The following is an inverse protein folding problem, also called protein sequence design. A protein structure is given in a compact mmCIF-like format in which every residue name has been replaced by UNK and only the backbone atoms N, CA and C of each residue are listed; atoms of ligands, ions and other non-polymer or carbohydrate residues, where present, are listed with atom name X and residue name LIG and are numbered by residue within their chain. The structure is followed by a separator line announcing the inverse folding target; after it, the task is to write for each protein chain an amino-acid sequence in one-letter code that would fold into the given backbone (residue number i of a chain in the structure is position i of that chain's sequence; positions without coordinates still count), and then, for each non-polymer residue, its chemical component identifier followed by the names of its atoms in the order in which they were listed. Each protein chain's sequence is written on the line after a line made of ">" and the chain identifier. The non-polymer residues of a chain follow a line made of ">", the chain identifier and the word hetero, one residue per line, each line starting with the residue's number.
data_IF_742512990678
#
_entry.id   IF_742512990678
#
_cell.length_a   1.000
_cell.length_b   1.000
_cell.length_c   1.000
_cell.angle_alpha   90.00
_cell.angle_beta   90.00
_cell.angle_gamma   90.00
#
_symmetry.space_group_name_H-M   'P 1'
#
loop_
_entity.id
_entity.type
_entity.pdbx_description
1 polymer ?
#
# COMPACT_ATOMS: atom_id res chain seq x y z
N UNK A 1 -9.84 -5.58 -19.54
CA UNK A 1 -10.45 -5.95 -17.67
C UNK A 1 -10.37 -4.81 -16.69
N UNK A 2 -10.96 -3.98 -15.65
CA UNK A 2 -10.28 -3.56 -15.09
C UNK A 2 -10.66 -4.49 -13.33
N UNK A 3 -9.19 -4.93 -13.56
CA UNK A 3 -9.22 -6.12 -12.08
C UNK A 3 -9.81 -5.27 -11.10
N UNK A 4 -9.80 -4.26 -10.81
CA UNK A 4 -9.96 -3.42 -9.61
C UNK A 4 -11.33 -3.38 -9.16
N UNK A 5 -12.22 -3.42 -10.26
CA UNK A 5 -13.93 -3.49 -10.12
C UNK A 5 -14.35 -4.89 -9.30
N UNK A 6 -13.30 -5.82 -9.86
CA UNK A 6 -13.96 -7.67 -9.70
C UNK A 6 -13.55 -7.73 -8.30
N UNK A 7 -12.12 -7.62 -8.02
CA UNK A 7 -10.94 -8.66 -7.68
C UNK A 7 -11.08 -7.34 -6.16
N UNK A 8 -10.98 -6.50 -6.23
CA UNK A 8 -10.39 -5.36 -4.90
C UNK A 8 -11.66 -5.82 -3.42
N UNK A 9 -11.29 -6.38 -2.43
CA UNK A 9 -12.17 -6.84 -1.59
C UNK A 9 -11.54 -6.15 0.09
N UNK A 10 -12.32 -5.53 0.61
CA UNK A 10 -13.83 -5.46 0.50
C UNK A 10 -14.02 -4.14 -0.56
N UNK A 11 -14.85 -4.52 -1.09
CA UNK A 11 -15.21 -3.20 -2.45
C UNK A 11 -15.59 -2.24 -1.81
N UNK A 12 -15.27 -1.23 -2.95
CA UNK A 12 -15.70 0.25 -2.38
C UNK A 12 -16.67 1.21 -2.06
N UNK A 13 -17.85 0.36 -2.51
CA UNK A 13 -19.17 0.62 -1.93
C UNK A 13 -19.23 -0.19 -0.22
N UNK A 14 -18.42 -1.24 0.06
CA UNK A 14 -18.47 -1.01 1.11
C UNK A 14 -17.63 -0.36 2.40
N UNK A 15 -16.42 -0.28 1.55
CA UNK A 15 -15.92 1.25 2.21
C UNK A 15 -16.50 2.32 2.28
N UNK A 16 -17.07 2.53 2.14
CA UNK A 16 -18.31 4.03 1.39
C UNK A 16 -18.73 4.16 2.68
N UNK A 17 -19.80 3.06 2.29
CA UNK A 17 -21.10 3.12 3.55
C UNK A 17 -20.19 2.70 4.97
N UNK A 18 -19.57 1.91 5.12
CA UNK A 18 -19.05 1.70 6.47
C UNK A 18 -18.27 3.45 6.96
N UNK A 19 -17.51 4.24 6.35
CA UNK A 19 -16.94 5.24 6.69
C UNK A 19 -17.89 6.16 7.03
N UNK A 20 -19.39 6.07 6.03
CA UNK A 20 -20.57 6.89 6.86
C UNK A 20 -21.08 6.44 7.95
N UNK A 21 -21.39 4.88 8.11
CA UNK A 21 -21.68 4.37 9.22
C UNK A 21 -20.92 4.32 10.40
N UNK A 22 -19.45 4.14 10.54
CA UNK A 22 -18.64 4.27 11.31
C UNK A 22 -17.98 5.25 11.81
N UNK A 23 -17.62 5.74 13.12
CA UNK A 23 -16.54 6.91 13.11
C UNK A 23 -15.21 6.09 12.53
N UNK A 24 -15.05 5.66 11.86
CA UNK A 24 -13.65 5.90 11.03
C UNK A 24 -12.40 6.50 10.96
N UNK A 25 -10.95 6.55 11.72
CA UNK A 25 -10.26 7.53 11.67
C UNK A 25 -9.80 8.20 9.99
N UNK A 26 -9.70 9.04 9.99
CA UNK A 26 -9.10 9.66 8.70
C UNK A 26 -7.78 8.97 7.89
N UNK A 27 -7.01 9.09 8.87
CA UNK A 27 -5.47 7.55 8.71
C UNK A 27 -6.53 6.17 7.93
N UNK A 28 -7.21 5.88 8.61
CA UNK A 28 -7.68 4.50 8.22
C UNK A 28 -8.76 4.69 6.43
N UNK A 29 -9.08 5.68 6.09
CA UNK A 29 -9.79 6.11 5.53
C UNK A 29 -8.06 6.51 3.89
N UNK A 30 -7.49 6.84 4.59
CA UNK A 30 -6.01 7.40 3.99
C UNK A 30 -5.73 5.65 3.21
N UNK A 31 -5.62 4.94 3.88
CA UNK A 31 -5.41 3.79 4.10
C UNK A 31 -5.82 3.00 2.86
N UNK A 32 -7.32 3.36 2.66
CA UNK A 32 -8.36 2.59 1.76
C UNK A 32 -7.64 3.08 0.46
N UNK A 33 -8.01 4.57 0.38
CA UNK A 33 -7.41 5.75 -0.45
C UNK A 33 -6.67 4.92 -1.74
N UNK A 34 -5.43 4.55 -0.48
CA UNK A 34 -3.63 4.34 -0.95
C UNK A 34 -3.79 2.82 -1.41
N UNK A 35 -4.66 1.66 -1.27
CA UNK A 35 -4.76 0.43 -1.88
C UNK A 35 -5.78 0.68 -2.91
N UNK A 36 -6.43 1.57 -3.02
CA UNK A 36 -7.10 1.50 -4.30
C UNK A 36 -6.25 2.17 -5.46
N UNK A 37 -5.68 3.48 -4.90
CA UNK A 37 -5.11 4.15 -6.42
C UNK A 37 -3.95 2.95 -6.84
N UNK A 38 -3.23 1.98 -5.76
CA UNK A 38 -2.12 0.65 -6.07
C UNK A 38 -2.93 0.09 -7.05
N UNK A 39 -3.95 -0.70 -6.54
CA UNK A 39 -4.86 -1.76 -7.31
C UNK A 39 -4.83 -0.92 -8.34
N UNK A 40 -5.43 0.49 -8.97
CA UNK A 40 -5.47 1.00 -10.45
C UNK A 40 -4.28 1.33 -10.94
N UNK A 41 -2.98 1.07 -10.52
CA UNK A 41 -1.77 1.58 -11.06
C UNK A 41 -1.45 -0.51 -11.48
N UNK A 42 -2.21 -1.70 -10.78
CA UNK A 42 -1.71 -2.81 -10.84
C UNK A 42 -2.71 -2.85 -12.15
N UNK A 43 -3.77 -2.25 -12.67
CA UNK A 43 -4.39 -2.09 -13.64
C UNK A 43 -3.86 -1.52 -14.73
N UNK A 44 -3.47 -0.24 -14.81
CA UNK A 44 -2.55 0.14 -15.52
C UNK A 44 -1.44 -0.83 -16.27
N UNK A 45 -0.70 -1.41 -15.21
CA UNK A 45 0.18 -2.15 -15.68
C UNK A 45 -0.37 -3.19 -16.78
N UNK A 46 -1.30 -4.15 -16.31
CA UNK A 46 -1.88 -4.70 -16.86
C UNK A 46 -2.19 -4.97 -18.39
N UNK A 47 -2.72 -3.25 -18.52
CA UNK A 47 -3.21 -3.45 -19.86
C UNK A 47 -1.83 -2.19 -20.67
N UNK A 48 -0.98 -2.43 -20.08
CA UNK A 48 0.63 -2.06 -20.33
C UNK A 48 1.22 -3.60 -21.00
N UNK A 49 1.01 -4.37 -20.33
CA UNK A 49 1.56 -5.81 -20.82
C UNK A 49 0.46 -6.71 -21.77
N UNK A 50 -0.48 -6.67 -21.69
CA UNK A 50 -0.94 -6.79 -22.58
C UNK A 50 -1.19 -5.99 -23.96
N UNK A 51 -0.82 -4.77 -24.20
CA UNK A 51 -0.47 -3.91 -25.40
C UNK A 51 0.76 -4.35 -25.78
N UNK A 52 1.86 -4.64 -24.84
CA UNK A 52 3.10 -5.06 -25.19
C UNK A 52 2.67 -6.31 -26.15
N UNK A 53 2.10 -7.47 -25.26
CA UNK A 53 1.78 -8.91 -26.09
C UNK A 53 0.77 -9.09 -27.24
N UNK A 54 0.52 -8.02 -27.48
CA UNK A 54 -0.29 -7.51 -28.17
C UNK A 54 0.75 -7.27 -30.01
N UNK A 55 1.27 -5.74 -29.13
CA UNK A 55 2.59 -5.67 -30.50
C UNK A 55 3.29 -6.23 -30.36
N UNK A 56 3.66 -7.42 -29.65
CA UNK A 56 4.80 -8.83 -30.45
C UNK A 56 4.93 -9.07 -31.57
N UNK A 57 3.41 -9.06 -32.21
CA UNK A 57 3.38 -9.81 -33.49
C UNK A 57 4.18 -8.73 -34.90
N UNK A 58 4.77 -7.66 -34.31
CA UNK A 58 5.48 -6.40 -34.87
C UNK A 58 7.02 -7.17 -34.98
N UNK A 59 7.37 -7.21 -33.57
CA UNK A 59 8.66 -7.75 -33.64
C UNK A 59 8.79 -8.73 -33.94
N UNK A 60 8.32 -10.03 -33.99
CA UNK A 60 8.06 -11.50 -34.04
C UNK A 60 7.90 -11.26 -36.27
N UNK A 61 7.63 -10.51 -36.53
CA UNK A 61 6.92 -10.03 -37.89
C UNK A 61 8.54 -9.46 -38.37
N UNK A 62 9.33 -8.90 -37.67
CA UNK A 62 10.84 -8.64 -38.49
C UNK A 62 11.88 -9.74 -37.62
N UNK A 63 11.54 -10.45 -36.68
CA UNK A 63 12.56 -11.52 -36.19
C UNK A 63 12.08 -12.96 -37.17
N UNK A 64 11.19 -12.98 -37.53
CA UNK A 64 10.43 -13.87 -39.11
C UNK A 64 11.23 -13.56 -40.50
N UNK A 65 10.89 -12.64 -40.80
CA UNK A 65 11.55 -11.68 -41.95
C UNK A 65 13.06 -11.51 -42.20
N UNK A 66 13.68 -11.78 -40.63
CA UNK A 66 14.97 -11.41 -40.44
C UNK A 66 15.80 -12.83 -40.65
N UNK A 67 15.08 -13.99 -40.37
CA UNK A 67 15.58 -15.49 -40.40
C UNK A 67 15.48 -15.65 -42.01
N UNK A 68 14.33 -15.16 -42.88
CA UNK A 68 14.18 -15.26 -43.84
C UNK A 68 15.19 -14.78 -45.15
N UNK A 69 15.73 -13.44 -44.44
CA UNK A 69 16.63 -12.66 -45.27
C UNK A 69 18.61 -13.28 -45.06
N UNK A 70 18.38 -13.90 -43.66
CA UNK A 70 19.64 -14.63 -43.33
C UNK A 70 19.39 -15.95 -43.88
N UNK A 71 18.58 -16.93 -44.67
CA UNK A 71 18.57 -17.85 -44.71
C UNK A 71 18.96 -17.95 -46.33
N UNK A 72 18.99 -17.29 -47.14
CA UNK A 72 18.83 -16.80 -48.58
C UNK A 72 19.90 -16.24 -49.03
N UNK A 73 20.52 -17.04 -49.48
CA UNK A 73 21.83 -16.62 -50.18
C UNK A 73 21.51 -15.29 -52.02
N UNK A 74 20.48 -15.52 -52.29
CA UNK A 74 20.04 -14.29 -52.95
C UNK A 74 18.87 -13.52 -52.26
N UNK A 75 19.44 -12.38 -52.22
CA UNK A 75 18.57 -11.17 -51.51
C UNK A 75 17.67 -10.83 -52.26
N UNK A 76 16.58 -11.49 -52.12
CA UNK A 76 15.47 -10.50 -53.27
C UNK A 76 15.05 -9.44 -52.57
N UNK A 77 15.60 -8.05 -53.38
CA UNK A 77 15.04 -7.10 -53.05
C UNK A 77 14.22 -6.54 -52.58
N UNK A 78 12.80 -6.93 -52.83
CA UNK A 78 11.42 -6.75 -52.47
C UNK A 78 11.65 -7.27 -50.93
N UNK A 79 12.47 -7.99 -50.57
CA UNK A 79 11.80 -8.66 -48.83
C UNK A 79 12.81 -7.70 -47.94
N UNK A 80 14.43 -7.33 -48.55
CA UNK A 80 14.54 -6.62 -47.79
C UNK A 80 13.94 -4.96 -47.84
N UNK A 81 13.53 -4.66 -48.44
CA UNK A 81 12.69 -3.32 -48.76
C UNK A 81 11.65 -3.56 -47.32
N UNK A 82 10.51 -5.06 -47.28
CA UNK A 82 9.75 -4.93 -46.75
C UNK A 82 10.03 -5.22 -45.26
N UNK A 83 11.43 -5.44 -44.70
CA UNK A 83 12.37 -5.48 -43.48
C UNK A 83 12.32 -4.81 -42.92
N UNK A 84 12.83 -3.11 -44.21
CA UNK A 84 13.28 -1.92 -43.55
C UNK A 84 12.77 -1.22 -43.38
N UNK A 85 10.98 -1.52 -43.97
CA UNK A 85 9.78 -1.00 -44.02
C UNK A 85 8.86 -1.37 -42.69
N UNK A 86 9.30 -3.07 -41.85
CA UNK A 86 8.92 -2.69 -40.68
C UNK A 86 9.92 -2.31 -39.63
N UNK A 87 11.07 -2.45 -39.59
CA UNK A 87 12.03 -1.69 -38.95
C UNK A 87 11.62 -0.59 -38.89
N UNK A 88 10.98 0.37 -39.67
CA UNK A 88 10.71 1.96 -39.73
C UNK A 88 9.59 1.97 -38.60
N UNK A 89 8.55 1.11 -39.66
CA UNK A 89 7.31 1.50 -38.47
C UNK A 89 7.05 1.25 -36.86
N UNK A 90 8.39 0.24 -37.02
CA UNK A 90 8.48 -0.27 -34.99
C UNK A 90 9.22 0.89 -34.44
N UNK A 91 10.34 1.59 -35.15
CA UNK A 91 11.49 2.86 -34.74
C UNK A 91 10.54 4.21 -34.25
N UNK A 92 9.34 4.05 -35.35
CA UNK A 92 7.77 5.22 -34.94
C UNK A 92 7.38 5.13 -34.03
N UNK A 93 6.72 3.76 -33.37
CA UNK A 93 5.85 3.65 -32.98
C UNK A 93 5.91 3.93 -31.24
N UNK A 94 5.12 4.47 -30.66
CA UNK A 94 5.24 4.66 -29.36
C UNK A 94 4.67 3.60 -28.30
N UNK A 95 6.12 3.28 -27.85
CA UNK A 95 5.92 2.06 -26.24
C UNK A 95 5.02 2.08 -25.97
N UNK A 96 4.67 0.85 -26.08
CA UNK A 96 3.25 0.49 -25.31
C UNK A 96 3.27 0.64 -23.74
N UNK A 97 4.17 0.68 -22.88
CA UNK A 97 4.30 0.45 -21.50
C UNK A 97 4.84 2.21 -21.05
N UNK A 98 4.96 3.13 -22.24
CA UNK A 98 4.49 4.30 -22.06
C UNK A 98 3.55 4.95 -21.36
N UNK A 99 1.88 4.44 -20.96
CA UNK A 99 0.98 4.05 -20.45
C UNK A 99 1.35 4.40 -19.23
N UNK A 100 2.23 3.27 -18.62
CA UNK A 100 3.00 3.46 -17.30
C UNK A 100 4.30 4.39 -17.13
N UNK A 101 4.17 5.88 -16.95
CA UNK A 101 5.20 6.71 -16.49
C UNK A 101 6.04 6.39 -15.03
N UNK A 102 6.90 6.41 -15.30
CA UNK A 102 7.85 6.19 -14.13
C UNK A 102 7.98 7.35 -13.17
N UNK A 103 7.49 8.12 -13.62
CA UNK A 103 7.17 9.31 -12.79
C UNK A 103 6.25 9.45 -11.92
N UNK A 104 5.12 8.56 -12.66
CA UNK A 104 4.18 8.28 -11.36
C UNK A 104 4.20 7.07 -10.16
N UNK A 105 4.90 6.36 -10.30
CA UNK A 105 5.77 5.43 -9.19
C UNK A 105 6.39 5.93 -8.91
N UNK A 106 7.32 7.07 -9.05
CA UNK A 106 7.82 7.71 -8.06
C UNK A 106 6.85 9.07 -6.71
N UNK A 107 6.14 9.37 -7.48
CA UNK A 107 5.28 10.47 -7.13
C UNK A 107 4.12 9.60 -6.29
N UNK A 108 3.97 8.38 -6.52
CA UNK A 108 2.93 7.33 -5.56
C UNK A 108 3.44 6.79 -4.61
N UNK A 109 4.92 6.34 -4.25
CA UNK A 109 5.88 6.10 -3.36
C UNK A 109 6.28 6.98 -2.51
N UNK A 110 6.10 8.40 -2.91
CA UNK A 110 6.71 9.57 -2.17
C UNK A 110 5.72 9.49 -1.40
N UNK A 111 4.07 10.01 -1.51
CA UNK A 111 3.04 9.88 -1.21
C UNK A 111 3.09 8.60 -0.26
N UNK A 112 3.25 7.38 -0.22
CA UNK A 112 2.64 6.22 0.86
C UNK A 112 4.17 6.22 1.98
N UNK A 113 4.93 6.29 1.69
CA UNK A 113 5.99 6.96 2.25
C UNK A 113 5.36 7.45 3.46
N UNK A 114 5.13 8.72 3.17
CA UNK A 114 4.63 9.42 3.82
C UNK A 114 3.38 9.19 4.57
N UNK A 115 2.52 8.81 4.51
CA UNK A 115 1.54 7.62 4.88
C UNK A 115 1.63 7.12 5.89
N UNK A 116 3.03 6.34 5.50
CA UNK A 116 3.69 5.34 6.67
C UNK A 116 3.96 5.61 7.32
N UNK A 117 4.46 6.69 7.40
CA UNK A 117 5.29 7.92 8.61
C UNK A 117 4.04 8.48 9.48
N UNK A 118 3.03 9.16 8.63
CA UNK A 118 1.78 9.23 9.64
C UNK A 118 1.57 8.49 10.00
N UNK A 119 0.85 7.19 9.72
CA UNK A 119 0.54 6.10 10.44
C UNK A 119 1.32 5.67 11.52
N UNK A 120 2.47 5.51 11.50
CA UNK A 120 3.33 4.72 12.15
C UNK A 120 3.89 6.12 13.42
N UNK A 121 3.57 7.22 13.51
CA UNK A 121 4.04 8.90 14.30
C UNK A 121 2.65 8.39 15.26
N UNK A 122 1.32 8.15 14.32
CA UNK A 122 -0.05 8.30 14.84
C UNK A 122 0.06 7.05 16.03
N UNK A 123 0.39 6.03 15.32
CA UNK A 123 0.37 5.05 16.27
C UNK A 123 1.18 5.08 17.40
N UNK A 124 2.94 5.40 17.76
CA UNK A 124 3.66 5.30 18.71
C UNK A 124 2.94 6.44 19.47
N UNK A 125 2.14 7.83 19.06
CA UNK A 125 1.55 8.78 20.02
C UNK A 125 0.59 8.02 20.72
N UNK A 126 -0.31 7.09 20.58
CA UNK A 126 -1.40 6.96 20.89
C UNK A 126 -1.00 5.91 22.21
N UNK A 127 -0.10 4.52 21.61
CA UNK A 127 0.61 3.95 22.57
C UNK A 127 1.66 4.35 23.50
N UNK A 128 2.22 5.89 23.46
CA UNK A 128 2.97 6.54 24.45
C UNK A 128 1.43 6.86 25.20
N UNK A 129 0.62 7.51 25.14
CA UNK A 129 -0.63 8.08 25.95
C UNK A 129 -1.14 6.87 26.54
N UNK A 130 -1.56 5.65 25.99
CA UNK A 130 -1.81 4.28 26.73
C UNK A 130 -1.05 3.82 27.93
N UNK A 131 -0.27 4.04 27.63
CA UNK A 131 1.46 3.55 28.78
C UNK A 131 1.34 4.33 29.71
N UNK A 132 0.86 5.99 29.42
CA UNK A 132 0.82 6.65 30.75
C UNK A 132 0.11 6.84 31.54
N UNK A 133 -0.75 6.39 30.80
CA UNK A 133 -2.74 6.27 31.37
C UNK A 133 -2.22 5.10 32.35
N UNK A 134 -1.96 3.48 32.19
CA UNK A 134 -1.85 2.60 32.90
C UNK A 134 -0.62 3.00 34.14
N UNK A 135 0.38 3.73 33.90
CA UNK A 135 0.96 4.24 34.89
C UNK A 135 0.48 4.99 36.15
N UNK A 136 0.10 6.19 35.57
CA UNK A 136 -1.11 6.98 36.39
C UNK A 136 -2.23 6.50 37.10
N UNK A 137 -2.57 5.69 36.38
CA UNK A 137 -3.49 4.56 37.11
C UNK A 137 -2.92 3.72 38.29
N UNK A 138 -1.98 3.04 38.10
CA UNK A 138 -1.03 2.41 39.15
C UNK A 138 -0.68 3.29 40.43
N UNK A 139 0.21 4.52 40.02
CA UNK A 139 0.56 4.99 40.67
C UNK A 139 -0.83 5.74 41.90
N UNK A 140 -1.94 6.34 41.41
CA UNK A 140 -2.86 6.99 41.88
C UNK A 140 -3.29 5.58 42.85
N UNK A 141 -3.74 4.35 42.42
CA UNK A 141 -3.71 2.95 42.94
C UNK A 141 -2.98 3.23 44.36
N UNK A 142 -1.99 3.22 44.28
CA UNK A 142 -1.06 3.25 45.51
C UNK A 142 -1.23 4.55 45.87
N UNK A 143 -1.14 5.29 45.85
CA UNK A 143 -1.13 6.47 46.69
C UNK A 143 -2.56 6.76 47.56
N UNK A 144 -3.86 5.92 46.88
CA UNK A 144 -5.27 6.43 47.35
C UNK A 144 -5.25 4.68 48.71
N UNK A 145 -4.93 3.85 48.36
CA UNK A 145 -4.84 2.96 49.18
C UNK A 145 -3.65 2.95 50.44
N UNK A 146 -2.41 3.92 50.41
CA UNK A 146 -1.44 4.52 51.28
C UNK A 146 -2.01 5.45 52.24
N UNK A 147 -3.37 6.36 51.14
CA UNK A 147 -3.61 7.47 51.72
C UNK A 147 -5.07 6.90 53.18
N UNK A 148 -5.86 6.07 52.36
CA UNK A 148 -6.46 5.64 53.65
C UNK A 148 -6.24 4.41 54.58
N UNK A 149 -4.85 4.09 54.70
CA UNK A 149 -4.40 3.48 55.88
C UNK A 149 -3.79 4.46 56.67
N UNK A 150 -3.50 5.66 55.92
CA UNK A 150 -3.05 6.38 57.49
C UNK A 150 -4.14 6.99 57.68
N UNK A 151 -4.68 7.39 57.03
CA UNK A 151 -6.60 8.28 57.68
C UNK A 151 -7.07 7.33 58.69
N UNK A 152 -7.06 5.65 58.92
CA UNK A 152 -7.74 4.84 59.25
C UNK A 152 -6.96 4.64 60.93
N UNK A 153 -5.50 5.30 60.89
CA UNK A 153 -4.27 4.78 61.63
C UNK A 153 -4.57 6.49 62.84
N UNK A 154 -4.62 7.29 61.82
CA UNK A 154 -4.96 8.58 62.41
C UNK A 154 -6.51 8.75 63.42
N UNK A 155 -7.41 7.86 62.58
CA UNK A 155 -8.76 7.99 63.35
C UNK A 155 -9.06 6.90 64.38
N UNK A 156 -7.99 5.67 64.69
CA UNK A 156 -8.07 4.95 65.49
C UNK A 156 -7.25 5.70 66.76
N UNK A 157 -6.05 6.27 66.48
CA UNK A 157 -5.54 7.40 67.77
C UNK A 157 -6.11 8.35 68.07
N UNK A 158 -6.59 9.20 67.57
CA UNK A 158 -8.27 9.87 67.90
C UNK A 158 -9.35 9.13 68.92
N UNK A 159 -9.66 8.32 68.45
CA UNK A 159 -10.33 7.52 69.07
C UNK A 159 -9.77 6.96 70.70
N UNK A 160 -8.35 6.54 70.29
CA UNK A 160 -8.07 6.34 71.80
C UNK A 160 -7.93 7.52 72.97
N UNK A 161 -7.67 9.09 72.31
CA UNK A 161 -7.05 9.90 72.90
C UNK A 161 -8.32 10.72 73.16
N UNK A 162 -9.73 10.54 72.59
CA UNK A 162 -11.10 11.11 72.76
C UNK A 162 -12.55 10.62 73.65
N UNK A 163 -12.13 10.55 74.39
CA UNK A 163 -13.19 10.65 75.84
C UNK A 163 -13.86 11.40 75.76
N UNK A 164 -13.98 12.65 74.98
CA UNK A 164 -15.22 13.79 75.27
C UNK A 164 -15.07 14.16 73.52
N UNK A 165 -16.57 14.11 72.78
CA UNK A 165 -17.15 15.11 71.81
C UNK A 165 -17.75 14.29 70.64
N UNK A 166 -18.89 14.22 70.77
CA UNK A 166 -19.88 13.59 69.66
C UNK A 166 -20.31 14.49 68.92
N UNK A 167 -20.70 14.45 67.92
CA UNK A 167 -21.58 15.26 66.57
C UNK A 167 -20.56 16.10 65.76
N UNK A 168 -20.67 15.74 64.09
CA UNK A 168 -21.98 15.99 63.39
C UNK A 168 -21.27 15.23 61.98
N UNK A 169 -22.19 14.62 61.41
CA UNK A 169 -22.80 13.97 60.18
C UNK A 169 -23.61 15.11 59.70
N UNK A 170 -23.11 15.76 58.49
CA UNK A 170 -23.61 15.06 57.54
C UNK A 170 -23.41 15.61 55.87
N UNK A 171 -22.87 14.65 55.00
CA UNK A 171 -22.77 14.91 53.78
C UNK A 171 -23.23 13.32 52.60
N UNK A 172 -24.64 13.01 52.50
CA UNK A 172 -24.49 12.05 51.92
C UNK A 172 -25.81 12.45 50.80
N UNK A 173 -26.20 13.26 50.47
CA UNK A 173 -26.94 13.91 49.34
C UNK A 173 -26.17 14.26 48.35
N UNK A 174 -24.77 14.92 48.86
CA UNK A 174 -23.98 15.16 47.69
C UNK A 174 -22.86 14.24 47.03
N UNK A 175 -23.10 12.86 48.15
CA UNK A 175 -22.21 11.79 47.48
C UNK A 175 -22.67 10.80 46.06
N UNK A 176 -24.28 10.76 46.50
CA UNK A 176 -24.86 9.76 44.98
C UNK A 176 -24.54 11.00 43.15
N UNK A 177 -24.76 12.16 43.73
CA UNK A 177 -24.39 12.95 42.21
C UNK A 177 -23.00 12.81 41.88
N UNK A 178 -22.21 13.26 43.14
CA UNK A 178 -20.96 12.74 42.89
C UNK A 178 -20.35 11.28 42.65
N UNK A 179 -20.99 10.09 42.94
CA UNK A 179 -20.83 8.43 42.49
C UNK A 179 -21.25 8.45 41.12
N UNK A 180 -22.62 9.36 40.60
CA UNK A 180 -23.11 9.39 39.60
C UNK A 180 -21.93 9.84 38.50
N UNK A 181 -21.27 11.02 38.92
CA UNK A 181 -20.72 11.97 37.77
C UNK A 181 -19.21 11.16 38.04
N UNK A 182 -18.70 10.57 39.06
CA UNK A 182 -17.41 9.78 38.92
C UNK A 182 -17.48 8.59 37.47
N UNK A 183 -18.86 8.03 37.86
CA UNK A 183 -19.28 6.91 37.38
C UNK A 183 -19.38 6.90 35.69
N UNK A 184 -20.06 8.16 35.20
CA UNK A 184 -20.08 8.35 33.65
C UNK A 184 -18.50 9.16 33.46
N UNK A 185 -17.36 9.39 34.18
CA UNK A 185 -16.63 9.91 34.10
C UNK A 185 -15.40 8.74 33.67
N UNK A 186 -15.77 7.82 34.38
CA UNK A 186 -15.13 6.45 34.33
C UNK A 186 -15.78 5.54 33.03
N UNK A 187 -17.06 5.79 33.05
CA UNK A 187 -17.20 4.89 31.68
C UNK A 187 -16.68 5.52 30.46
N UNK A 188 -16.76 6.84 30.14
CA UNK A 188 -16.50 8.02 29.20
C UNK A 188 -15.09 7.21 29.17
N UNK A 189 -14.07 7.36 30.11
CA UNK A 189 -12.59 7.21 30.06
C UNK A 189 -12.05 5.55 29.30
N UNK A 190 -13.04 4.51 30.01
CA UNK A 190 -12.84 3.43 29.79
C UNK A 190 -13.56 3.62 28.20
N UNK A 191 -14.28 3.83 27.55
CA UNK A 191 -14.89 3.70 26.21
C UNK A 191 -13.38 4.68 25.22
N UNK A 192 -13.14 6.11 25.60
CA UNK A 192 -11.93 6.67 25.16
C UNK A 192 -10.62 5.47 24.78
N UNK A 193 -10.36 4.91 26.37
CA UNK A 193 -8.92 3.79 26.36
C UNK A 193 -9.30 2.79 25.38
N UNK A 194 -10.52 2.29 25.60
CA UNK A 194 -10.62 1.16 24.38
C UNK A 194 -10.91 1.57 23.08
N UNK A 195 -11.28 2.83 22.50
CA UNK A 195 -11.24 3.28 20.82
C UNK A 195 -9.83 3.67 21.34
N UNK A 196 -8.93 3.99 21.94
CA UNK A 196 -7.15 4.27 21.63
C UNK A 196 -6.84 3.12 21.23
N UNK A 197 -7.13 1.67 21.98
CA UNK A 197 -6.61 0.58 21.76
C UNK A 197 -6.84 0.18 20.46
N UNK A 198 -8.06 -0.16 20.22
CA UNK A 198 -8.74 -0.36 18.77
C UNK A 198 -7.55 0.51 17.59
N UNK A 199 -8.00 1.78 17.65
CA UNK A 199 -7.15 2.48 17.01
C UNK A 199 -5.40 2.18 16.84
N UNK A 200 -5.40 1.96 17.82
CA UNK A 200 -3.34 1.61 17.91
C UNK A 200 -3.78 0.18 16.69
N UNK A 201 -4.40 -0.77 16.97
CA UNK A 201 -4.20 -1.85 16.23
C UNK A 201 -4.40 -1.80 14.87
N UNK A 202 -5.76 -1.09 14.35
CA UNK A 202 -5.65 -0.33 13.22
C UNK A 202 -4.99 0.33 12.68
N UNK A 203 -4.25 0.99 13.11
CA UNK A 203 -2.75 1.49 12.51
C UNK A 203 -1.58 0.89 12.32
N UNK A 204 -1.79 -0.13 13.28
CA UNK A 204 -0.81 -0.89 12.80
C UNK A 204 -0.87 -1.83 11.71
N UNK A 205 -1.90 -2.57 11.73
CA UNK A 205 -2.12 -3.03 10.35
C UNK A 205 -2.09 -2.71 9.21
N UNK A 206 -2.85 -1.39 9.07
CA UNK A 206 -2.59 -0.61 8.43
C UNK A 206 -0.98 0.17 7.94
N UNK A 207 -0.85 0.34 8.64
CA UNK A 207 1.17 0.56 8.46
C UNK A 207 1.98 -0.58 7.77
N UNK A 208 1.72 -1.67 8.33
CA UNK A 208 2.17 -2.87 7.84
C UNK A 208 1.63 -3.28 6.24
N UNK A 209 0.33 -2.90 5.60
CA UNK A 209 -0.16 -2.84 4.80
C UNK A 209 0.46 -1.91 3.57
N UNK A 210 0.29 -0.69 4.13
CA UNK A 210 1.59 0.31 3.29
C UNK A 210 2.95 0.21 2.82
N UNK A 211 3.31 -0.53 4.17
CA UNK A 211 4.80 -0.56 4.30
C UNK A 211 5.22 -1.56 3.07
N UNK A 212 3.78 -2.83 2.82
CA UNK A 212 4.25 -3.91 1.62
C UNK A 212 4.01 -3.70 0.18
N UNK A 213 3.01 -2.45 0.41
CA UNK A 213 2.36 -1.44 -0.98
C UNK A 213 3.38 -1.07 -1.51
N UNK A 214 4.49 -0.19 -0.64
CA UNK A 214 5.65 0.99 -1.33
C UNK A 214 6.88 -0.13 -2.14
N UNK A 215 6.80 -1.32 -1.21
CA UNK A 215 7.76 -2.69 -1.68
C UNK A 215 7.60 -3.06 -3.13
N UNK A 216 6.22 -3.75 -3.38
CA UNK A 216 5.80 -4.04 -4.20
C UNK A 216 5.49 -3.39 -5.50
N UNK A 217 5.45 -1.61 -5.17
CA UNK A 217 5.47 -1.18 -6.06
C UNK A 217 7.10 -0.19 -7.01
N UNK A 218 7.71 -0.20 -5.75
CA UNK A 218 9.23 -0.25 -6.03
C UNK A 218 9.69 -1.37 -7.04
N UNK A 219 9.62 -2.57 -6.56
CA UNK A 219 9.52 -3.59 -7.52
C UNK A 219 9.21 -3.33 -9.04
N UNK A 220 7.42 -3.65 -8.65
CA UNK A 220 7.26 -3.44 -10.48
C UNK A 220 7.79 -2.47 -10.91
N UNK A 221 7.77 -0.87 -10.28
CA UNK A 221 8.35 0.14 -10.99
C UNK A 221 9.47 -0.11 -11.20
N UNK A 222 10.46 -0.99 -10.83
CA UNK A 222 11.71 -1.75 -11.84
C UNK A 222 11.68 -2.42 -12.95
N UNK A 223 10.66 -3.09 -12.63
CA UNK A 223 10.55 -4.03 -13.74
C UNK A 223 10.15 -3.33 -14.99
N UNK A 224 8.70 -2.55 -14.85
CA UNK A 224 8.14 -1.40 -15.69
C UNK A 224 9.31 -1.09 -16.63
N UNK A 225 10.36 -0.38 -15.86
CA UNK A 225 11.26 0.79 -15.88
C UNK A 225 12.36 -0.39 -17.35
N UNK A 226 12.74 -1.35 -16.72
CA UNK A 226 13.35 -2.61 -17.26
C UNK A 226 12.77 -2.60 -18.69
N UNK A 227 12.00 -3.17 -18.61
CA UNK A 227 11.15 -3.72 -19.95
C UNK A 227 10.69 -2.37 -20.90
N UNK A 228 10.38 -0.92 -20.32
CA UNK A 228 10.61 0.35 -20.92
C UNK A 228 12.09 0.03 -21.95
N UNK A 229 12.80 0.24 -21.23
CA UNK A 229 14.46 0.91 -21.54
C UNK A 229 14.59 -0.04 -22.49
N UNK A 230 14.50 -1.52 -23.01
CA UNK A 230 15.40 -2.36 -22.95
C UNK A 230 14.07 -2.40 -24.89
N UNK A 231 12.29 -1.94 -24.46
CA UNK A 231 11.87 -1.15 -26.09
C UNK A 231 12.40 -0.15 -26.35
N UNK A 232 12.46 0.95 -25.58
CA UNK A 232 13.25 2.17 -26.18
C UNK A 232 14.67 1.74 -26.62
N UNK A 233 15.38 1.01 -26.27
CA UNK A 233 16.72 0.77 -27.19
C UNK A 233 16.46 -0.06 -28.19
N UNK A 234 15.66 -1.47 -28.54
CA UNK A 234 14.95 -1.85 -29.83
C UNK A 234 14.85 -1.08 -30.94
N UNK A 235 14.28 0.25 -30.48
CA UNK A 235 13.54 1.30 -31.73
C UNK A 235 15.04 1.97 -31.93
N UNK A 236 15.34 2.29 -31.22
CA UNK A 236 16.70 2.95 -31.00
C UNK A 236 17.67 2.62 -32.33
N UNK A 237 18.09 1.35 -32.25
CA UNK A 237 18.55 0.46 -33.22
C UNK A 237 18.25 0.47 -33.97
N UNK A 238 16.82 -0.12 -34.53
CA UNK A 238 16.08 -0.04 -35.27
C UNK A 238 15.78 1.20 -36.28
N UNK A 239 15.67 2.22 -35.92
CA UNK A 239 15.90 3.89 -36.31
C UNK A 239 17.32 3.87 -36.73
N UNK A 240 18.84 3.38 -36.07
CA UNK A 240 20.20 3.44 -37.11
C UNK A 240 19.99 2.66 -37.97
N UNK A 241 19.61 1.65 -37.79
CA UNK A 241 19.50 0.60 -39.04
C UNK A 241 18.87 1.27 -40.55
N UNK A 242 17.71 1.77 -40.23
CA UNK A 242 16.83 2.20 -41.24
C UNK A 242 17.47 3.24 -41.90
N UNK A 243 18.40 4.45 -41.11
CA UNK A 243 18.96 5.46 -41.70
C UNK A 243 20.40 4.86 -42.14
N UNK A 244 21.05 3.81 -41.65
CA UNK A 244 22.50 2.99 -42.41
C UNK A 244 22.36 1.98 -42.76
N UNK A 245 21.77 1.84 -44.11
CA UNK A 245 21.44 0.63 -45.15
C UNK A 245 22.33 -0.10 -45.25
N UNK A 246 23.62 -0.32 -44.64
CA UNK A 246 24.65 -1.33 -44.26
C UNK A 246 24.11 -2.68 -44.04
N UNK A 247 24.42 -4.00 -44.70
CA UNK A 247 24.26 -5.24 -44.57
C UNK A 247 24.80 -5.43 -43.21
N UNK A 248 25.81 -5.34 -42.48
CA UNK A 248 26.26 -5.50 -41.54
C UNK A 248 25.47 -4.92 -40.22
N UNK A 249 25.52 -3.52 -40.32
CA UNK A 249 24.30 -3.08 -39.20
C UNK A 249 22.94 -3.67 -39.16
N UNK A 250 22.15 -4.23 -40.45
CA UNK A 250 20.99 -4.94 -39.91
C UNK A 250 21.22 -6.19 -39.94
N UNK A 251 22.85 -6.99 -39.93
CA UNK A 251 22.60 -8.41 -39.39
C UNK A 251 23.15 -7.90 -37.76
N UNK A 252 23.71 -6.86 -37.59
CA UNK A 252 23.87 -7.22 -35.76
C UNK A 252 22.43 -6.62 -35.12
N UNK A 253 21.79 -5.54 -35.93
CA UNK A 253 20.20 -5.43 -35.52
C UNK A 253 19.40 -7.25 -35.24
N UNK A 254 19.13 -7.62 -35.92
CA UNK A 254 18.40 -8.78 -36.34
C UNK A 254 19.09 -9.35 -35.28
N UNK A 255 20.08 -10.03 -34.81
CA UNK A 255 20.48 -10.71 -33.74
C UNK A 255 20.55 -10.28 -32.34
N UNK A 256 20.51 -8.61 -32.49
CA UNK A 256 20.51 -7.93 -30.81
C UNK A 256 18.18 -8.64 -30.43
N UNK A 257 17.80 -8.61 -31.44
CA UNK A 257 16.37 -8.72 -31.55
C UNK A 257 15.69 -10.42 -31.17
N UNK A 258 16.75 -11.06 -32.13
CA UNK A 258 16.54 -12.33 -31.34
C UNK A 258 16.98 -13.07 -30.56
N UNK A 259 18.14 -12.85 -29.70
CA UNK A 259 18.94 -13.03 -28.95
C UNK A 259 18.05 -12.70 -27.63
N UNK A 260 17.56 -11.64 -27.57
CA UNK A 260 16.74 -10.89 -26.20
C UNK A 260 15.30 -10.96 -26.19
N UNK A 261 14.81 -11.55 -27.51
CA UNK A 261 13.09 -11.78 -27.10
C UNK A 261 12.79 -12.77 -26.15
N UNK A 262 13.13 -13.78 -25.66
CA UNK A 262 13.28 -15.25 -24.77
C UNK A 262 13.16 -14.44 -23.39
N UNK A 263 14.07 -13.59 -23.14
CA UNK A 263 14.71 -12.98 -21.67
C UNK A 263 13.29 -11.67 -21.37
N UNK A 264 13.05 -10.87 -22.61
CA UNK A 264 12.15 -9.99 -22.67
C UNK A 264 10.70 -10.40 -22.16
N UNK A 265 10.46 -11.73 -22.76
CA UNK A 265 9.02 -12.89 -22.56
C UNK A 265 9.07 -12.90 -21.19
N UNK A 266 10.00 -13.42 -20.53
CA UNK A 266 10.08 -14.14 -19.14
C UNK A 266 10.24 -12.91 -18.34
N UNK A 267 10.99 -11.81 -18.44
CA UNK A 267 10.59 -10.45 -17.84
C UNK A 267 9.26 -10.26 -18.04
N UNK A 268 8.85 -10.33 -19.02
CA UNK A 268 7.06 -9.24 -19.36
C UNK A 268 6.34 -10.32 -18.47
N UNK A 269 6.70 -11.82 -17.88
CA UNK A 269 5.57 -12.55 -17.20
C UNK A 269 6.12 -12.69 -15.72
N UNK A 270 7.43 -12.08 -15.17
CA UNK A 270 7.65 -11.93 -14.42
C UNK A 270 6.50 -10.61 -13.64
N UNK A 271 6.95 -9.44 -14.34
CA UNK A 271 6.06 -8.48 -14.15
C UNK A 271 4.49 -9.11 -14.26
N UNK A 272 3.97 -9.76 -14.72
CA UNK A 272 2.53 -10.25 -14.39
C UNK A 272 2.26 -10.95 -13.40
N UNK A 273 3.04 -11.89 -13.30
CA UNK A 273 3.11 -12.57 -11.65
C UNK A 273 2.96 -11.75 -10.54
N UNK A 274 4.08 -10.35 -10.34
CA UNK A 274 3.78 -9.83 -9.35
C UNK A 274 2.82 -8.83 -9.28
N UNK A 275 2.19 -8.60 -10.49
CA UNK A 275 0.97 -7.73 -10.65
C UNK A 275 0.17 -8.61 -9.89
N UNK A 276 -0.40 -9.54 -10.35
CA UNK A 276 -1.16 -10.06 -9.36
C UNK A 276 -0.83 -10.93 -7.93
N UNK A 277 0.57 -11.00 -7.37
CA UNK A 277 0.51 -11.11 -6.30
C UNK A 277 0.45 -9.77 -5.61
N UNK A 278 0.85 -8.74 -5.74
CA UNK A 278 0.43 -7.30 -5.65
C UNK A 278 -1.25 -7.02 -5.51
N UNK A 279 -1.91 -7.58 -5.88
CA UNK A 279 -3.68 -7.25 -5.72
C UNK A 279 -3.71 -8.28 -5.23
N UNK A 280 -3.36 -9.55 -4.91
CA UNK A 280 -2.92 -10.80 -3.25
C UNK A 280 -3.19 -9.74 -2.12
N UNK A 281 -2.16 -9.34 -2.85
CA UNK A 281 -1.41 -8.55 -0.84
C UNK A 281 -2.44 -6.90 -0.22
N UNK A 282 -2.55 -6.80 -1.62
CA UNK A 282 -3.83 -5.50 -1.12
C UNK A 282 -4.72 -6.05 -0.37
N UNK A 283 -5.70 -6.73 -1.16
CA UNK A 283 -7.26 -7.32 -0.38
C UNK A 283 -6.88 -8.29 0.76
N UNK A 284 -5.84 -9.43 0.94
CA UNK A 284 -5.81 -9.49 2.20
C UNK A 284 -5.10 -8.26 3.29
N UNK A 285 -4.81 -7.57 3.06
CA UNK A 285 -4.39 -6.09 3.62
C UNK A 285 -5.86 -5.66 4.19
N UNK A 286 -6.33 -4.99 3.10
CA UNK A 286 -7.59 -4.66 3.20
C UNK A 286 -8.66 -5.54 4.40
N UNK A 287 -9.01 -6.75 3.85
CA UNK A 287 -9.29 -7.54 4.69
C UNK A 287 -9.06 -7.52 6.47
N UNK A 288 -7.74 -7.46 6.47
CA UNK A 288 -7.13 -7.51 7.71
C UNK A 288 -7.67 -6.17 8.58
N UNK A 289 -7.56 -5.40 7.88
CA UNK A 289 -7.98 -3.77 8.63
C UNK A 289 -9.34 -3.76 8.61
N UNK A 290 -10.33 -4.16 7.61
CA UNK A 290 -11.54 -4.55 8.12
C UNK A 290 -12.33 -5.22 8.66
N UNK A 291 -11.38 -6.20 9.69
CA UNK A 291 -11.22 -6.86 10.30
C UNK A 291 -11.36 -6.39 11.60
N UNK A 292 -10.04 -5.66 11.99
CA UNK A 292 -9.59 -5.02 13.22
C UNK A 292 -10.68 -3.66 13.18
N UNK A 293 -11.85 -3.53 12.37
CA UNK A 293 -12.87 -2.24 12.49
C UNK A 293 -13.54 -2.66 12.74
N UNK A 294 -14.76 -4.36 12.46
CA UNK A 294 -15.69 -5.09 12.83
C UNK A 294 -15.40 -5.83 13.87
N UNK A 295 -14.17 -6.43 14.24
CA UNK A 295 -14.51 -7.62 15.18
C UNK A 295 -14.50 -6.84 16.80
N UNK A 296 -14.08 -5.34 16.70
CA UNK A 296 -13.92 -4.75 18.10
C UNK A 296 -14.99 -4.27 18.18
N UNK A 297 -16.86 -3.97 17.53
CA UNK A 297 -17.42 -3.21 17.82
C UNK A 297 -18.15 -3.63 18.82
N UNK A 298 -18.55 -5.68 18.87
CA UNK A 298 -18.80 -6.58 20.21
C UNK A 298 -18.43 -5.94 21.61
#
# INVERSE_FOLDING_TARGET
>A
MHLTEYLLEPRQGIITNMTRSFKVHNLIVGYFDATLEASLCCDNILEGINSMRLAKRRITGVVMLSKRVLDFTNENDQTLKDLYKELASFSFQNNPLSIISTIQFHDIHDRYIKLLHILKSKRRGIQRTLLLKKVCKRLGGIALVTSHCAILIAILVFSFHSIVGLVAAPTIVGGLVGLFMKRIKRVHERFRTSYSERLCDQLDVAAKGVYILVNDLDTMGRMVKRLHDEVEHWKMIADVCVKNTKGEILKQVLWDFNEHESSFLEQLEELEEHVYLCFLTINRSRIQVMQEITDKEH
#
